data_IF_904812748677
#
_entry.id   IF_904812748677
#
_cell.length_a   1.000
_cell.length_b   1.000
_cell.length_c   1.000
_cell.angle_alpha   90.00
_cell.angle_beta   90.00
_cell.angle_gamma   90.00
#
_symmetry.space_group_name_H-M   'P 1'
#
loop_
_entity.id
_entity.type
_entity.pdbx_description
1 polymer ?
#
# COMPACT_ATOMS: atom_id res chain seq x y z
N UNK A 1 -34.16 13.21 3.56
CA UNK A 1 -34.23 11.82 2.66
C UNK A 1 -33.67 12.01 1.06
N UNK A 2 -34.49 12.70 -0.32
CA UNK A 2 -34.52 13.28 -1.01
C UNK A 2 -32.96 13.83 -1.57
N UNK A 3 -32.71 15.13 -0.87
CA UNK A 3 -31.56 15.88 -1.19
C UNK A 3 -30.12 15.26 -0.97
N UNK A 4 -30.11 14.37 0.47
CA UNK A 4 -28.81 12.73 0.69
C UNK A 4 -28.92 12.20 -0.16
N UNK A 5 -29.78 11.46 -1.12
CA UNK A 5 -29.83 10.77 -2.00
C UNK A 5 -29.07 10.94 -3.25
N UNK A 6 -29.37 12.64 -3.50
CA UNK A 6 -29.11 13.73 -5.16
C UNK A 6 -27.70 13.82 -4.39
N UNK A 7 -27.20 14.47 -3.18
CA UNK A 7 -25.65 14.38 -3.12
C UNK A 7 -25.00 12.83 -3.68
N UNK A 8 -25.86 11.93 -2.63
CA UNK A 8 -24.87 11.21 -2.85
C UNK A 8 -24.67 10.12 -4.09
N UNK A 9 -25.29 10.37 -5.25
CA UNK A 9 -25.27 9.96 -6.72
C UNK A 9 -24.71 10.72 -7.40
N UNK A 10 -24.34 12.40 -6.79
CA UNK A 10 -23.78 13.68 -7.71
C UNK A 10 -22.52 13.24 -7.37
N UNK A 11 -21.93 12.47 -5.97
CA UNK A 11 -20.74 12.40 -5.52
C UNK A 11 -20.31 11.26 -5.95
N UNK A 12 -21.39 9.76 -5.93
CA UNK A 12 -20.54 8.41 -6.95
C UNK A 12 -20.07 8.91 -8.33
N UNK A 13 -21.47 9.31 -8.91
CA UNK A 13 -20.82 10.32 -10.33
C UNK A 13 -19.25 10.70 -10.53
N UNK A 14 -19.03 12.03 -9.56
CA UNK A 14 -18.27 12.45 -9.78
C UNK A 14 -16.71 11.55 -9.43
N UNK A 15 -17.42 10.48 -8.37
CA UNK A 15 -16.10 9.11 -8.23
C UNK A 15 -15.74 8.57 -9.75
N UNK A 16 -16.85 8.20 -10.04
CA UNK A 16 -16.62 6.68 -11.46
C UNK A 16 -16.13 7.16 -12.32
N UNK A 17 -15.68 9.05 -13.03
CA UNK A 17 -15.61 9.30 -13.89
C UNK A 17 -13.94 9.64 -13.34
N UNK A 18 -13.26 10.23 -12.37
CA UNK A 18 -12.34 10.53 -11.97
C UNK A 18 -11.26 9.74 -12.28
N UNK A 19 -9.83 10.25 -12.52
CA UNK A 19 -8.59 9.40 -12.61
C UNK A 19 -7.96 9.31 -10.65
N UNK A 20 -7.96 10.53 -10.67
CA UNK A 20 -7.80 10.96 -9.43
C UNK A 20 -8.72 11.14 -8.04
N UNK A 21 -9.21 9.58 -7.76
CA UNK A 21 -10.00 9.98 -6.77
C UNK A 21 -10.18 10.67 -5.39
N UNK A 22 -8.75 11.20 -4.49
CA UNK A 22 -8.28 11.60 -3.76
C UNK A 22 -9.04 13.01 -4.22
N UNK A 23 -8.43 13.83 -4.94
CA UNK A 23 -8.48 15.12 -5.62
C UNK A 23 -9.86 15.52 -6.00
N UNK A 24 -10.74 14.38 -6.26
CA UNK A 24 -12.50 14.51 -6.57
C UNK A 24 -13.03 14.80 -4.83
N UNK A 25 -12.15 13.89 -4.09
CA UNK A 25 -12.88 13.75 -2.19
C UNK A 25 -12.43 14.68 -1.63
N UNK A 26 -11.56 15.56 -1.99
CA UNK A 26 -10.58 17.23 -1.54
C UNK A 26 -11.84 18.42 -1.98
N UNK A 27 -12.30 18.55 -3.39
CA UNK A 27 -12.53 19.37 -3.68
C UNK A 27 -14.70 19.15 -3.12
N UNK A 28 -15.30 18.23 -3.19
CA UNK A 28 -16.47 17.53 -2.79
C UNK A 28 -16.42 18.34 -0.75
N UNK A 29 -15.68 17.86 -0.51
CA UNK A 29 -15.09 18.51 1.16
C UNK A 29 -15.22 19.73 1.38
N UNK A 30 -14.39 20.56 0.85
CA UNK A 30 -14.33 21.74 0.85
C UNK A 30 -15.56 22.58 0.25
N UNK A 31 -16.04 22.06 -0.78
CA UNK A 31 -17.31 23.14 -0.92
C UNK A 31 -18.25 22.42 0.10
N UNK A 32 -18.26 21.30 0.71
CA UNK A 32 -19.27 21.11 1.95
C UNK A 32 -19.28 22.12 3.12
N UNK A 33 -17.24 22.06 3.10
CA UNK A 33 -17.27 23.00 4.17
C UNK A 33 -18.14 24.67 4.08
N UNK A 34 -17.52 25.28 2.88
CA UNK A 34 -17.84 26.35 2.34
C UNK A 34 -19.60 26.56 2.37
N UNK A 35 -19.98 25.50 2.11
CA UNK A 35 -21.44 25.35 2.10
C UNK A 35 -22.20 25.57 3.89
N UNK A 36 -21.53 25.03 4.54
CA UNK A 36 -22.05 24.65 6.38
C UNK A 36 -21.47 26.22 7.04
N UNK A 37 -20.52 27.06 6.39
CA UNK A 37 -20.41 27.99 6.98
C UNK A 37 -21.34 29.24 6.73
N UNK A 38 -21.19 28.94 4.87
CA UNK A 38 -22.29 30.24 4.80
C UNK A 38 -24.19 29.61 5.28
N UNK A 39 -24.11 28.70 5.51
CA UNK A 39 -25.33 28.42 6.98
C UNK A 39 -25.23 28.71 8.13
N UNK A 40 -24.14 29.06 8.26
CA UNK A 40 -23.94 29.52 10.00
C UNK A 40 -24.07 28.83 10.85
N UNK A 41 -23.47 28.01 10.40
CA UNK A 41 -23.31 26.33 11.23
C UNK A 41 -21.80 26.56 11.60
N UNK A 42 -21.17 27.02 11.45
CA UNK A 42 -19.59 27.00 12.34
C UNK A 42 -19.14 28.20 12.19
N UNK A 43 -18.15 28.46 13.64
CA UNK A 43 -17.88 29.43 13.95
C UNK A 43 -16.41 29.65 13.17
N UNK A 44 -15.84 31.19 12.87
CA UNK A 44 -14.66 31.14 11.74
C UNK A 44 -13.50 30.13 12.46
N UNK A 45 -13.08 30.01 13.39
CA UNK A 45 -12.04 29.11 14.27
C UNK A 45 -12.16 27.39 13.96
N UNK A 46 -13.84 27.17 13.98
CA UNK A 46 -14.27 25.95 13.59
C UNK A 46 -13.81 25.55 11.92
N UNK A 47 -14.23 26.52 11.49
CA UNK A 47 -13.84 26.61 9.74
C UNK A 47 -12.73 26.34 9.61
N UNK A 48 -11.56 27.07 10.32
CA UNK A 48 -9.91 26.90 10.16
C UNK A 48 -9.62 25.47 10.45
N UNK A 49 -10.06 25.11 11.67
CA UNK A 49 -9.95 23.94 12.36
C UNK A 49 -9.98 22.59 11.36
N UNK A 50 -11.26 22.97 10.90
CA UNK A 50 -11.72 21.62 10.31
C UNK A 50 -10.94 21.56 8.29
N UNK A 51 -10.85 22.96 7.45
CA UNK A 51 -10.30 22.76 6.81
C UNK A 51 -8.55 22.41 6.76
N UNK A 52 -8.16 22.80 8.02
CA UNK A 52 -6.64 22.11 8.46
C UNK A 52 -6.80 20.65 8.76
N UNK A 53 -7.78 20.05 9.08
CA UNK A 53 -8.22 18.74 9.11
C UNK A 53 -8.56 17.86 7.87
N UNK A 54 -9.19 18.70 7.32
CA UNK A 54 -9.18 18.34 5.59
C UNK A 54 -8.10 17.93 4.87
N UNK A 55 -7.45 19.27 4.78
CA UNK A 55 -5.89 19.40 4.44
C UNK A 55 -4.97 18.26 4.48
N UNK A 56 -4.78 17.88 5.96
CA UNK A 56 -4.32 16.58 6.61
C UNK A 56 -4.75 14.97 6.05
N UNK A 57 -5.85 15.61 5.80
CA UNK A 57 -6.50 13.78 5.70
C UNK A 57 -6.24 13.85 3.37
N UNK A 58 -6.27 14.76 2.69
CA UNK A 58 -5.85 14.58 1.80
C UNK A 58 -4.83 14.72 1.09
N UNK A 59 -3.49 14.86 1.90
CA UNK A 59 -2.14 14.80 2.23
C UNK A 59 -2.38 13.23 2.27
N UNK A 60 -2.29 12.95 3.78
CA UNK A 60 -2.45 11.62 3.76
C UNK A 60 -2.69 10.62 2.77
N UNK A 61 -4.09 10.84 2.25
CA UNK A 61 -4.52 10.03 1.39
C UNK A 61 -3.84 10.02 -0.13
N UNK A 62 -2.77 11.10 -0.43
CA UNK A 62 -1.59 11.57 -1.65
C UNK A 62 -1.05 10.41 -1.47
N UNK A 63 -0.06 10.91 -0.57
CA UNK A 63 0.78 9.64 0.67
C UNK A 63 0.55 8.24 0.08
N UNK A 64 -0.66 8.14 0.23
CA UNK A 64 -1.08 6.36 0.21
C UNK A 64 -1.00 5.83 -0.93
N UNK A 65 -1.83 7.11 -2.28
CA UNK A 65 -1.57 6.82 -3.50
C UNK A 65 -0.48 6.69 -4.08
N UNK A 66 0.52 7.38 -3.53
CA UNK A 66 1.88 7.95 -3.67
C UNK A 66 2.73 6.05 -3.43
N UNK A 67 2.49 5.76 -2.59
CA UNK A 67 3.30 4.58 -1.76
C UNK A 67 2.72 3.31 -2.75
N UNK A 68 1.34 3.38 -2.82
CA UNK A 68 0.41 2.45 -3.85
C UNK A 68 0.76 2.47 -5.63
N UNK A 69 1.66 3.85 -6.15
CA UNK A 69 1.82 3.83 -7.47
C UNK A 69 3.14 3.68 -7.80
N UNK A 70 3.99 3.73 -6.80
CA UNK A 70 5.44 3.17 -6.42
C UNK A 70 5.89 1.56 -6.78
N UNK A 71 5.42 0.86 -7.65
CA UNK A 71 5.32 -0.70 -7.91
C UNK A 71 7.19 -0.73 -7.91
N UNK A 72 7.93 -1.03 -6.76
CA UNK A 72 9.06 -1.90 -6.71
C UNK A 72 9.08 -2.35 -8.09
N UNK A 73 10.28 -2.25 -8.90
CA UNK A 73 10.75 -2.88 -10.43
C UNK A 73 10.32 -4.55 -10.30
N UNK A 74 10.01 -5.46 -11.29
CA UNK A 74 9.64 -6.19 -11.49
C UNK A 74 10.57 -7.44 -11.30
N UNK A 75 11.84 -6.64 -12.03
CA UNK A 75 13.23 -7.63 -12.49
C UNK A 75 13.87 -7.52 -10.95
N UNK A 76 13.61 -6.74 -10.11
CA UNK A 76 14.44 -6.38 -8.76
C UNK A 76 14.37 -8.13 -8.26
N UNK A 77 12.70 -8.23 -7.70
CA UNK A 77 12.23 -9.30 -7.51
C UNK A 77 12.84 -10.65 -7.94
N UNK A 78 12.84 -10.81 -9.24
CA UNK A 78 13.18 -11.88 -10.08
C UNK A 78 14.70 -11.89 -10.05
N UNK A 79 15.41 -11.39 -9.92
CA UNK A 79 17.12 -11.28 -9.25
C UNK A 79 16.81 -11.74 -7.67
N UNK A 80 16.53 -10.99 -6.98
CA UNK A 80 16.10 -11.76 -5.34
C UNK A 80 16.34 -13.29 -4.95
N UNK A 81 15.13 -13.64 -5.96
CA UNK A 81 14.79 -15.35 -5.79
C UNK A 81 15.39 -16.01 -6.53
N UNK A 82 16.11 -15.50 -7.52
CA UNK A 82 16.89 -16.37 -8.56
C UNK A 82 18.52 -16.42 -7.64
N UNK A 83 18.73 -15.55 -7.00
CA UNK A 83 20.14 -15.40 -6.44
C UNK A 83 20.06 -15.94 -4.74
N UNK A 84 18.63 -16.18 -4.75
CA UNK A 84 18.22 -16.94 -3.07
C UNK A 84 18.33 -18.43 -3.45
N UNK A 85 17.99 -18.95 -4.96
CA UNK A 85 18.52 -20.17 -5.13
C UNK A 85 19.49 -20.72 -5.96
N UNK A 86 19.94 -19.81 -6.60
CA UNK A 86 21.60 -20.32 -6.17
C UNK A 86 22.56 -20.31 -5.03
N UNK A 87 22.29 -19.49 -3.97
CA UNK A 87 22.83 -19.64 -2.55
C UNK A 87 22.44 -20.87 -2.01
N UNK A 88 21.11 -20.96 -1.97
CA UNK A 88 20.55 -22.28 -1.10
C UNK A 88 21.22 -23.90 -2.20
N UNK A 89 21.50 -23.30 -3.27
CA UNK A 89 21.99 -25.02 -4.20
C UNK A 89 23.15 -25.09 -3.28
N UNK A 90 24.11 -24.02 -3.62
CA UNK A 90 25.42 -23.73 -3.37
C UNK A 90 26.03 -24.51 -2.18
N UNK A 91 24.86 -24.03 -0.94
CA UNK A 91 25.45 -24.02 0.39
C UNK A 91 25.64 -25.52 0.89
N UNK A 92 24.85 -26.87 0.36
CA UNK A 92 25.24 -28.21 0.32
C UNK A 92 26.58 -28.65 0.37
N UNK A 93 26.94 -28.17 -1.00
CA UNK A 93 28.32 -28.34 -1.77
C UNK A 93 29.49 -28.09 -0.60
N UNK A 94 29.26 -26.69 0.13
CA UNK A 94 30.06 -25.69 0.93
C UNK A 94 30.12 -26.72 2.54
N UNK A 95 28.66 -27.32 2.81
CA UNK A 95 29.08 -28.02 4.22
C UNK A 95 29.33 -29.51 4.09
N UNK A 96 29.18 -30.29 2.78
CA UNK A 96 29.45 -31.50 2.72
C UNK A 96 31.27 -32.15 3.36
N UNK A 97 32.09 -31.15 2.88
CA UNK A 97 33.13 -31.88 3.22
C UNK A 97 33.68 -31.62 4.87
N UNK A 98 32.81 -30.69 5.23
CA UNK A 98 32.65 -30.83 6.92
C UNK A 98 31.29 -30.99 8.06
N UNK A 99 30.42 -31.82 7.21
CA UNK A 99 29.57 -32.39 8.25
C UNK A 99 28.79 -33.73 7.14
N UNK A 100 29.35 -33.88 6.42
CA UNK A 100 28.86 -35.01 5.54
C UNK A 100 27.67 -35.03 4.95
N UNK A 101 27.09 -36.23 5.78
CA UNK A 101 25.68 -36.53 5.05
C UNK A 101 24.49 -35.38 6.00
N UNK A 102 25.15 -35.22 7.25
CA UNK A 102 24.08 -34.12 8.02
C UNK A 102 24.34 -32.69 7.77
N UNK A 103 25.43 -32.32 6.31
CA UNK A 103 24.98 -31.37 5.53
C UNK A 103 23.95 -30.93 4.90
N UNK A 104 23.21 -32.29 4.47
CA UNK A 104 21.92 -32.06 3.45
C UNK A 104 21.06 -31.79 4.33
N UNK A 105 20.73 -32.08 5.79
CA UNK A 105 19.53 -31.58 6.93
C UNK A 105 19.76 -30.36 7.01
N UNK A 106 21.03 -29.55 7.73
CA UNK A 106 21.26 -28.54 7.85
C UNK A 106 20.80 -27.51 6.59
N UNK A 107 21.57 -27.81 5.26
CA UNK A 107 21.26 -27.36 4.37
C UNK A 107 19.23 -26.61 4.07
N UNK A 108 19.04 -27.75 4.00
CA UNK A 108 17.57 -27.36 4.13
C UNK A 108 17.05 -26.61 4.79
N UNK A 109 16.59 -26.71 6.34
CA UNK A 109 16.92 -25.95 6.94
C UNK A 109 17.22 -24.27 7.43
N UNK A 110 18.08 -24.28 6.66
CA UNK A 110 18.60 -22.72 6.30
C UNK A 110 17.80 -22.51 5.50
N UNK A 111 17.93 -23.16 4.10
CA UNK A 111 17.16 -22.77 2.57
C UNK A 111 15.65 -22.56 3.45
N UNK A 112 14.94 -23.53 4.36
CA UNK A 112 13.77 -23.29 4.40
C UNK A 112 13.60 -21.96 4.93
N UNK A 113 14.72 -21.61 6.04
CA UNK A 113 14.29 -20.31 6.50
C UNK A 113 14.45 -19.30 5.92
N UNK A 114 14.96 -19.20 5.18
CA UNK A 114 15.89 -18.27 4.30
C UNK A 114 14.63 -18.00 3.12
N UNK A 115 14.33 -18.83 2.20
CA UNK A 115 13.14 -18.75 1.42
C UNK A 115 11.57 -18.25 2.16
N UNK A 116 11.43 -18.83 3.23
CA UNK A 116 10.41 -18.03 4.53
C UNK A 116 11.08 -16.83 4.34
N UNK A 117 11.51 -15.89 4.44
CA UNK A 117 12.51 -14.75 4.56
C UNK A 117 11.52 -13.90 2.94
N UNK A 118 12.13 -14.52 1.96
CA UNK A 118 11.80 -14.24 0.81
C UNK A 118 10.74 -14.20 0.41
N UNK A 119 9.29 -15.07 0.86
CA UNK A 119 8.29 -14.85 1.09
C UNK A 119 7.54 -13.81 1.65
N UNK A 120 7.82 -13.80 3.02
CA UNK A 120 7.87 -12.07 3.89
C UNK A 120 8.16 -10.94 3.22
N UNK A 121 9.36 -10.72 2.60
CA UNK A 121 10.22 -9.55 2.14
C UNK A 121 9.24 -9.04 0.74
N UNK A 122 8.40 -10.23 -0.04
CA UNK A 122 7.76 -9.69 -0.82
C UNK A 122 6.25 -9.70 -0.82
N UNK A 123 5.76 -9.63 0.36
CA UNK A 123 4.25 -9.42 1.24
C UNK A 123 4.86 -7.84 1.87
N UNK A 124 5.86 -7.39 2.13
CA UNK A 124 6.18 -6.41 3.15
C UNK A 124 6.30 -4.94 1.93
N UNK A 125 6.91 -5.53 0.30
CA UNK A 125 6.80 -4.55 -0.97
C UNK A 125 5.60 -4.44 -1.29
N UNK A 126 4.74 -4.90 -0.91
CA UNK A 126 3.21 -4.70 -1.61
C UNK A 126 2.07 -4.39 -0.70
N UNK A 127 2.17 -3.58 0.33
CA UNK A 127 1.05 -3.05 1.35
C UNK A 127 -0.35 -3.65 1.18
N UNK A 128 -0.37 -2.71 -0.28
CA UNK A 128 -2.20 -2.58 -0.56
C UNK A 128 -2.35 -3.72 -1.69
N UNK A 129 -1.54 -4.33 -1.98
CA UNK A 129 -1.57 -5.51 -2.90
C UNK A 129 -2.45 -6.26 -1.89
N UNK A 130 -3.31 -6.96 -1.56
CA UNK A 130 -3.99 -8.14 -0.65
C UNK A 130 -3.67 -9.43 -1.25
N UNK A 131 -2.99 -10.30 -0.61
CA UNK A 131 -2.54 -11.85 -1.10
C UNK A 131 -3.16 -12.04 -1.97
N UNK A 132 -2.36 -11.84 -3.54
CA UNK A 132 -2.75 -12.43 -4.82
C UNK A 132 -1.54 -13.12 -5.26
N UNK A 133 -0.99 -14.29 -5.19
CA UNK A 133 -0.07 -15.06 -5.77
C UNK A 133 -0.12 -14.77 -6.88
N UNK A 134 1.28 -13.74 -7.31
CA UNK A 134 1.90 -13.86 -8.80
C UNK A 134 1.93 -15.29 -9.62
#
# INVERSE_FOLDING_TARGET
SDATQEVLRAVEAAFGTSRNAVAVAADLLGRALVDANKAGFLADYQMLELDCNVGRMVSAAGRCEEIGRTPTPIEYNFHCTRFLLVFCFTLPFVLAPLYGWSAVLISTLVSYALMGIDEIASVVESPFQGYLPV
#
